data_IF_668734250593
#
_entry.id   IF_668734250593
#
_cell.length_a   1.000
_cell.length_b   1.000
_cell.length_c   1.000
_cell.angle_alpha   90.00
_cell.angle_beta   90.00
_cell.angle_gamma   90.00
#
_symmetry.space_group_name_H-M   'P 1'
#
loop_
_entity.id
_entity.type
_entity.pdbx_description
1 polymer ?
#
# COMPACT_ATOMS: atom_id res chain seq x y z
N UNK A 1 -0.03 7.19 14.02
CA UNK A 1 -0.13 8.60 13.45
C UNK A 1 -1.51 9.23 13.66
N UNK A 2 -2.91 8.45 13.22
CA UNK A 2 -4.16 8.63 13.42
C UNK A 2 -4.45 8.33 15.15
N UNK A 3 -3.93 7.27 15.69
CA UNK A 3 -3.93 7.00 17.15
C UNK A 3 -3.79 8.22 17.79
N UNK A 4 -2.63 8.67 18.11
CA UNK A 4 -1.94 9.94 18.53
C UNK A 4 -2.67 11.21 18.25
N UNK A 5 -3.19 11.76 16.55
CA UNK A 5 -4.49 13.02 16.71
C UNK A 5 -5.53 12.27 17.60
N UNK A 6 -6.27 11.50 17.73
CA UNK A 6 -7.16 10.73 17.83
C UNK A 6 -7.34 11.22 19.54
N UNK A 7 -6.19 10.55 20.05
CA UNK A 7 -5.69 11.12 21.65
C UNK A 7 -5.92 12.32 21.90
N UNK A 8 -5.73 12.87 20.94
CA UNK A 8 -4.99 14.41 21.37
C UNK A 8 -6.68 15.52 21.31
N UNK A 9 -7.46 14.69 19.75
CA UNK A 9 -8.72 15.29 19.70
C UNK A 9 -9.89 14.69 21.15
N UNK A 10 -9.75 13.34 21.71
CA UNK A 10 -10.81 13.21 22.89
C UNK A 10 -10.33 13.45 24.42
N UNK A 11 -8.86 13.91 24.27
CA UNK A 11 -8.56 14.53 26.18
C UNK A 11 -8.78 15.83 25.92
N UNK A 12 -10.10 16.21 26.20
CA UNK A 12 -10.82 17.33 27.14
C UNK A 12 -11.34 18.70 26.02
N UNK A 13 -10.28 18.13 24.40
CA UNK A 13 -10.73 19.79 23.69
C UNK A 13 -12.17 19.31 23.48
N UNK A 14 -13.21 19.65 23.86
CA UNK A 14 -14.53 19.45 23.52
C UNK A 14 -15.14 20.03 21.74
N UNK A 15 -14.44 21.12 21.32
CA UNK A 15 -14.20 21.82 20.43
C UNK A 15 -14.81 23.32 21.32
N UNK A 16 -14.74 23.25 22.18
CA UNK A 16 -14.95 24.56 22.73
C UNK A 16 -13.59 24.87 23.18
N UNK A 17 -12.92 26.21 22.38
CA UNK A 17 -12.07 26.87 22.68
C UNK A 17 -11.63 27.12 24.29
N UNK A 18 -10.45 27.27 24.26
CA UNK A 18 -10.37 27.20 26.28
C UNK A 18 -10.29 28.74 26.20
N UNK A 19 -10.52 29.65 27.84
CA UNK A 19 -10.56 30.67 27.90
C UNK A 19 -9.17 31.16 27.61
N UNK A 20 -9.12 32.06 26.24
CA UNK A 20 -7.87 32.77 25.75
C UNK A 20 -7.44 33.25 26.95
N UNK A 21 -6.32 33.24 27.69
CA UNK A 21 -4.85 33.48 28.25
C UNK A 21 -4.54 34.63 27.35
N UNK A 22 -4.51 35.65 27.24
CA UNK A 22 -4.13 36.94 26.25
C UNK A 22 -2.82 36.48 25.54
N UNK A 23 -2.10 35.16 25.63
CA UNK A 23 -0.93 35.47 24.84
C UNK A 23 -1.20 34.32 23.95
N UNK A 24 -1.53 34.77 22.84
CA UNK A 24 -2.04 33.38 21.68
C UNK A 24 -0.85 32.48 21.37
N UNK A 25 -0.36 32.39 22.22
CA UNK A 25 0.68 30.80 21.81
C UNK A 25 -0.08 29.28 21.64
N UNK A 26 -1.29 29.65 22.71
CA UNK A 26 -1.61 27.99 21.91
C UNK A 26 -2.23 27.44 20.77
N UNK A 27 -2.81 28.97 20.08
CA UNK A 27 -3.07 28.91 18.44
C UNK A 27 -2.01 28.44 17.42
N UNK A 28 -0.90 29.23 17.96
CA UNK A 28 0.44 29.34 17.30
C UNK A 28 1.52 27.55 17.31
N UNK A 29 0.86 26.44 18.46
CA UNK A 29 1.60 25.44 18.81
C UNK A 29 0.14 24.45 17.94
N UNK A 30 -0.55 25.13 18.10
CA UNK A 30 -1.99 23.92 17.43
C UNK A 30 -1.77 24.09 16.01
N UNK A 31 -1.38 25.30 15.42
CA UNK A 31 -1.29 25.64 13.59
C UNK A 31 0.40 24.56 13.22
N UNK A 32 1.35 25.08 14.37
CA UNK A 32 2.72 24.08 14.33
C UNK A 32 2.64 22.92 14.04
N UNK A 33 1.86 21.88 15.04
CA UNK A 33 1.48 20.70 14.96
C UNK A 33 1.11 20.03 14.05
N UNK A 34 -0.35 20.18 13.35
CA UNK A 34 -1.43 20.58 12.09
C UNK A 34 0.17 20.55 10.72
N UNK A 35 0.88 21.45 11.15
CA UNK A 35 1.63 21.68 9.83
C UNK A 35 2.75 20.44 9.87
N UNK A 36 3.21 20.09 10.86
CA UNK A 36 3.97 18.89 11.37
C UNK A 36 2.74 17.78 10.80
N UNK A 37 1.77 17.36 11.58
CA UNK A 37 1.30 16.15 10.40
C UNK A 37 1.01 16.16 9.21
N UNK A 38 0.64 17.27 8.75
CA UNK A 38 0.35 17.59 6.76
C UNK A 38 2.06 16.88 6.59
N UNK A 39 3.45 17.46 6.84
CA UNK A 39 4.51 17.12 6.24
C UNK A 39 4.93 15.67 6.41
N UNK A 40 4.39 14.65 7.48
CA UNK A 40 5.07 13.80 8.25
C UNK A 40 4.00 12.91 7.13
N UNK A 41 2.42 13.41 6.83
CA UNK A 41 1.72 12.81 5.35
C UNK A 41 2.33 13.13 4.16
N UNK A 42 2.61 14.15 3.81
CA UNK A 42 3.15 13.88 2.79
C UNK A 42 4.68 13.32 2.28
N UNK A 43 5.73 13.18 3.64
CA UNK A 43 6.67 12.31 3.65
C UNK A 43 6.46 10.78 3.59
N UNK A 44 5.19 10.54 4.07
CA UNK A 44 4.39 8.39 3.99
C UNK A 44 4.09 8.77 2.87
N UNK A 45 3.75 9.81 2.05
CA UNK A 45 2.78 9.60 0.76
C UNK A 45 3.56 9.50 -0.36
N UNK A 46 5.01 10.38 -0.61
CA UNK A 46 5.96 9.95 -1.00
C UNK A 46 6.50 9.11 -0.95
N UNK A 47 7.03 8.65 -0.04
CA UNK A 47 7.41 7.15 0.18
C UNK A 47 6.97 6.01 0.05
N UNK A 48 5.86 5.89 -0.21
CA UNK A 48 4.54 4.86 -0.67
C UNK A 48 4.51 5.03 -2.25
N UNK A 49 5.16 6.35 -2.90
CA UNK A 49 5.13 6.37 -4.58
C UNK A 49 5.99 6.31 -5.14
N UNK A 50 7.33 6.00 -4.12
CA UNK A 50 8.71 6.07 -4.55
C UNK A 50 8.55 4.42 -4.29
N UNK A 51 8.41 3.75 -3.71
CA UNK A 51 8.40 2.14 -3.47
C UNK A 51 7.77 1.53 -4.53
N UNK A 52 6.59 1.98 -4.87
CA UNK A 52 5.69 1.46 -6.37
C UNK A 52 6.35 1.85 -7.59
N UNK A 53 6.76 3.20 -7.57
CA UNK A 53 7.93 3.60 -8.65
C UNK A 53 8.75 2.78 -8.78
N UNK A 54 9.40 2.49 -7.81
CA UNK A 54 10.49 1.18 -7.55
C UNK A 54 10.35 -0.32 -8.35
N UNK A 55 8.80 -0.55 -8.13
CA UNK A 55 8.61 -1.92 -8.02
C UNK A 55 7.81 -2.03 -9.40
N UNK A 56 7.55 -0.48 -10.18
CA UNK A 56 6.96 -0.96 -11.21
C UNK A 56 7.83 -0.62 -12.55
N UNK A 57 9.22 0.23 -12.11
CA UNK A 57 10.94 -0.34 -13.15
C UNK A 57 11.27 -1.29 -12.93
N UNK A 58 11.40 -2.49 -11.58
CA UNK A 58 12.00 -3.57 -12.00
C UNK A 58 11.16 -4.75 -12.71
N UNK A 59 9.84 -4.44 -12.75
CA UNK A 59 8.56 -5.22 -14.03
C UNK A 59 9.04 -4.67 -15.09
N UNK A 60 9.16 -3.30 -15.04
CA UNK A 60 9.15 -2.90 -16.54
C UNK A 60 10.85 -3.47 -17.26
N UNK A 61 11.81 -3.68 -16.44
CA UNK A 61 13.14 -3.96 -17.09
C UNK A 61 13.28 -5.76 -17.17
N UNK A 62 12.58 -6.41 -16.39
CA UNK A 62 12.29 -7.94 -16.79
C UNK A 62 11.55 -7.85 -18.00
N UNK A 63 10.16 -7.13 -17.99
CA UNK A 63 9.42 -7.21 -19.26
C UNK A 63 10.52 -6.98 -20.60
N UNK A 64 11.76 -5.90 -20.68
CA UNK A 64 12.45 -5.70 -21.53
C UNK A 64 13.18 -7.03 -21.87
N UNK A 65 14.12 -7.09 -20.74
CA UNK A 65 15.39 -7.95 -20.68
C UNK A 65 14.58 -9.40 -21.66
N UNK A 66 13.23 -9.61 -20.87
CA UNK A 66 12.44 -11.24 -22.21
C UNK A 66 12.32 -10.89 -23.48
N UNK A 67 12.30 -9.70 -23.27
CA UNK A 67 11.98 -9.18 -25.12
C UNK A 67 13.63 -8.81 -26.20
N UNK A 68 14.22 -8.19 -25.24
CA UNK A 68 15.84 -8.35 -25.38
C UNK A 68 16.62 -9.66 -25.95
N UNK A 69 15.97 -10.79 -25.10
CA UNK A 69 16.48 -12.34 -25.03
C UNK A 69 15.83 -12.72 -26.42
N UNK A 70 14.54 -12.53 -26.74
CA UNK A 70 14.14 -12.97 -27.85
C UNK A 70 14.31 -12.22 -29.15
N UNK A 71 14.80 -11.29 -29.24
CA UNK A 71 15.22 -10.30 -30.31
C UNK A 71 16.86 -10.53 -30.68
N UNK A 72 17.59 -11.26 -29.51
CA UNK A 72 19.07 -11.24 -29.47
C UNK A 72 19.73 -12.25 -30.60
N UNK A 73 18.74 -13.00 -30.94
CA UNK A 73 19.43 -14.11 -31.83
C UNK A 73 18.38 -13.71 -33.51
N UNK A 74 18.15 -12.42 -33.82
CA UNK A 74 17.78 -12.25 -34.62
C UNK A 74 19.10 -11.49 -36.13
N UNK A 75 20.35 -11.28 -34.90
CA UNK A 75 20.77 -9.98 -35.40
C UNK A 75 22.53 -10.62 -36.17
N UNK A 76 22.78 -11.99 -35.74
CA UNK A 76 23.79 -12.68 -35.73
C UNK A 76 23.79 -13.52 -37.22
N UNK A 77 23.08 -14.41 -37.15
CA UNK A 77 22.97 -15.12 -38.55
C UNK A 77 21.30 -15.39 -38.76
N UNK A 78 20.49 -15.06 -40.08
CA UNK A 78 19.03 -15.48 -40.20
C UNK A 78 19.06 -17.07 -40.30
N UNK A 79 19.44 -17.48 -39.09
CA UNK A 79 19.69 -19.40 -39.54
C UNK A 79 17.86 -19.31 -38.45
N UNK A 80 17.15 -19.42 -39.77
CA UNK A 80 15.74 -20.08 -39.63
C UNK A 80 16.30 -21.81 -39.33
N UNK A 81 16.16 -22.49 -37.46
CA UNK A 81 15.54 -23.70 -37.88
C UNK A 81 13.98 -24.14 -38.06
N UNK A 82 14.34 -24.98 -38.86
CA UNK A 82 13.08 -25.62 -39.50
C UNK A 82 12.67 -27.15 -39.35
N UNK A 83 11.43 -27.11 -38.92
CA UNK A 83 10.92 -28.09 -37.91
C UNK A 83 11.20 -29.25 -39.33
N UNK A 84 10.61 -31.25 -38.78
CA UNK A 84 10.59 -32.20 -39.65
C UNK A 84 9.83 -32.06 -40.92
N UNK A 85 8.74 -31.08 -40.18
CA UNK A 85 8.04 -30.56 -41.99
C UNK A 85 8.49 -29.42 -42.81
N UNK A 86 9.87 -29.02 -42.23
CA UNK A 86 9.93 -27.81 -43.07
C UNK A 86 9.71 -26.64 -42.78
N UNK A 87 8.79 -26.57 -41.73
CA UNK A 87 8.34 -24.93 -41.17
C UNK A 87 9.04 -24.04 -40.29
N UNK A 88 9.32 -22.90 -40.16
CA UNK A 88 9.74 -22.27 -39.40
C UNK A 88 9.56 -22.12 -38.04
N UNK A 89 10.92 -22.61 -37.08
CA UNK A 89 10.61 -22.73 -35.74
C UNK A 89 11.01 -21.06 -35.15
N UNK A 90 11.16 -20.44 -36.27
CA UNK A 90 11.56 -18.89 -35.20
C UNK A 90 10.87 -18.52 -33.86
N UNK A 91 9.96 -18.79 -33.99
CA UNK A 91 9.11 -18.46 -33.11
C UNK A 91 9.16 -19.29 -31.53
N UNK A 92 10.03 -20.50 -31.52
CA UNK A 92 10.05 -21.79 -30.69
C UNK A 92 11.43 -21.30 -29.96
N UNK A 93 12.43 -20.72 -31.30
CA UNK A 93 13.73 -20.15 -30.55
C UNK A 93 13.84 -19.36 -29.40
N UNK A 94 12.92 -18.61 -29.94
CA UNK A 94 13.01 -17.62 -29.18
C UNK A 94 12.32 -17.06 -27.77
N UNK A 95 11.46 -18.19 -27.72
CA UNK A 95 10.69 -18.71 -26.38
C UNK A 95 11.69 -19.30 -25.53
N UNK A 96 12.33 -20.10 -26.33
CA UNK A 96 13.55 -20.86 -25.74
C UNK A 96 14.56 -19.77 -24.93
N UNK A 97 14.85 -18.67 -25.36
CA UNK A 97 15.88 -17.27 -25.23
C UNK A 97 15.38 -17.27 -23.87
N UNK A 98 14.03 -16.81 -24.24
CA UNK A 98 13.74 -15.75 -22.82
C UNK A 98 12.96 -16.93 -22.28
N UNK A 99 13.23 -18.29 -21.98
CA UNK A 99 12.43 -18.94 -20.80
C UNK A 99 12.85 -18.53 -19.75
N UNK A 100 13.80 -17.84 -19.50
CA UNK A 100 14.10 -17.95 -17.70
C UNK A 100 14.22 -16.10 -17.33
N UNK A 101 14.15 -15.68 -18.24
CA UNK A 101 13.53 -14.13 -18.08
C UNK A 101 12.05 -14.30 -17.79
N UNK A 102 11.32 -15.04 -18.49
CA UNK A 102 9.96 -15.07 -18.73
C UNK A 102 9.26 -15.79 -17.36
N UNK A 103 10.14 -16.80 -16.84
CA UNK A 103 9.71 -17.50 -15.69
C UNK A 103 10.28 -16.74 -14.50
N UNK A 104 10.98 -16.23 -14.78
CA UNK A 104 11.11 -14.99 -13.46
C UNK A 104 10.72 -13.97 -13.16
N UNK A 105 10.17 -13.58 -13.94
CA UNK A 105 8.06 -12.63 -13.91
C UNK A 105 6.93 -13.21 -13.68
N UNK A 106 7.09 -14.48 -14.49
CA UNK A 106 6.16 -15.23 -13.61
C UNK A 106 5.56 -15.38 -11.95
N UNK A 107 6.96 -15.55 -11.48
CA UNK A 107 6.97 -16.04 -10.42
C UNK A 107 7.63 -14.39 -9.08
N UNK A 108 7.38 -13.51 -9.97
CA UNK A 108 7.87 -11.90 -9.06
C UNK A 108 6.38 -12.11 -7.92
N UNK A 109 7.42 -11.41 -6.69
CA UNK A 109 6.44 -11.18 -5.30
C UNK A 109 6.59 -9.06 -6.01
N UNK A 110 5.06 -8.63 -5.83
CA UNK A 110 4.55 -6.88 -5.50
C UNK A 110 4.40 -6.70 -4.03
N UNK A 111 6.00 -6.98 -3.82
CA UNK A 111 5.25 -6.82 -1.79
C UNK A 111 4.80 -5.47 -1.54
N UNK A 112 5.33 -4.09 -2.60
CA UNK A 112 4.81 -2.63 -1.85
C UNK A 112 3.68 -2.37 -2.65
N UNK A 113 3.25 -3.41 -3.78
CA UNK A 113 1.54 -3.41 -3.91
C UNK A 113 1.16 -3.88 -3.16
N UNK A 114 1.06 -5.33 -2.65
CA UNK A 114 0.54 -5.55 -1.39
C UNK A 114 0.29 -5.30 -0.12
N UNK A 115 1.38 -4.70 0.57
CA UNK A 115 1.23 -3.63 1.43
C UNK A 115 0.48 -2.79 0.97
N UNK A 116 0.35 -1.93 -0.43
CA UNK A 116 -0.48 -0.63 -0.17
C UNK A 116 -1.74 -0.92 0.05
N UNK A 117 -2.33 -2.07 -0.74
CA UNK A 117 -3.63 -2.93 -0.67
C UNK A 117 -4.29 -3.43 0.43
N UNK A 118 -3.21 -3.74 1.05
CA UNK A 118 -3.38 -4.34 2.65
C UNK A 118 -3.81 -2.58 3.52
N UNK A 119 -3.30 -1.89 3.40
CA UNK A 119 -3.40 -0.53 4.22
C UNK A 119 -4.79 0.35 3.65
N UNK A 120 -5.08 -0.03 2.32
CA UNK A 120 -6.38 0.63 1.62
C UNK A 120 -7.68 0.13 2.20
N UNK A 121 -7.35 -1.22 1.98
CA UNK A 121 -8.35 -2.06 2.76
C UNK A 121 -8.63 -1.98 4.64
N UNK A 122 -7.25 -2.01 5.11
CA UNK A 122 -7.23 -1.00 6.66
C UNK A 122 -8.18 -0.09 6.64
N UNK A 123 -7.95 1.11 6.02
CA UNK A 123 -8.68 2.62 5.72
C UNK A 123 -9.89 2.66 5.52
N UNK A 124 -10.46 1.88 4.58
CA UNK A 124 -12.09 1.17 4.84
C UNK A 124 -12.55 0.64 5.64
N UNK A 125 -11.68 -0.20 6.28
CA UNK A 125 -12.59 -0.74 7.60
C UNK A 125 -12.27 -0.01 8.58
N UNK A 126 -11.78 1.02 8.75
CA UNK A 126 -11.25 1.62 9.81
C UNK A 126 -12.71 3.00 9.42
N UNK A 127 -13.21 3.35 8.47
CA UNK A 127 -14.07 4.45 8.44
C UNK A 127 -15.68 3.62 8.72
N UNK A 128 -15.63 2.23 8.42
CA UNK A 128 -16.71 1.45 9.16
C UNK A 128 -16.73 1.27 10.40
N UNK A 129 -15.86 0.61 10.87
CA UNK A 129 -15.60 1.06 12.12
C UNK A 129 -15.85 2.42 13.12
N UNK A 130 -15.63 3.60 12.54
CA UNK A 130 -16.21 4.98 13.44
C UNK A 130 -17.47 4.84 13.25
N UNK A 131 -17.76 4.30 11.55
CA UNK A 131 -19.41 4.73 11.31
C UNK A 131 -20.24 4.14 12.36
N UNK A 132 -20.16 3.07 13.16
CA UNK A 132 -20.65 1.95 13.82
C UNK A 132 -20.64 2.83 15.54
N UNK A 133 -19.23 3.16 15.49
CA UNK A 133 -19.05 4.03 17.36
C UNK A 133 -19.55 5.35 17.15
N UNK A 134 -20.00 5.96 15.81
CA UNK A 134 -20.81 7.12 16.31
C UNK A 134 -22.15 6.87 16.47
N UNK A 135 -22.66 5.58 15.63
CA UNK A 135 -24.28 5.29 16.22
C UNK A 135 -23.86 4.96 17.06
N UNK A 136 -23.08 3.91 18.02
CA UNK A 136 -23.29 3.14 19.32
C UNK A 136 -23.00 4.55 20.14
N UNK A 137 -22.25 5.35 19.93
CA UNK A 137 -22.41 6.88 20.67
C UNK A 137 -24.14 7.67 20.70
N UNK A 138 -24.39 7.96 19.49
CA UNK A 138 -25.52 8.40 19.46
C UNK A 138 -26.86 7.33 20.23
N UNK A 139 -26.79 6.40 20.33
CA UNK A 139 -27.65 5.53 20.92
C UNK A 139 -27.51 5.60 22.46
N UNK A 140 -26.53 6.02 22.94
CA UNK A 140 -25.63 6.03 24.43
C UNK A 140 -25.77 4.38 24.97
N UNK A 141 -24.79 3.48 23.70
CA UNK A 141 -24.92 1.60 23.72
C UNK A 141 -23.70 1.34 23.43
N UNK A 142 -22.75 2.53 24.24
CA UNK A 142 -21.19 2.19 23.60
C UNK A 142 -20.63 1.00 23.77
N UNK A 143 -21.20 0.26 24.98
CA UNK A 143 -20.23 -1.17 25.73
C UNK A 143 -20.86 -2.13 25.15
N UNK A 144 -22.49 -2.60 25.27
CA UNK A 144 -22.64 -3.66 25.21
C UNK A 144 -23.30 -3.71 23.48
N UNK A 145 -23.97 -2.77 23.16
CA UNK A 145 -24.67 -2.65 21.72
C UNK A 145 -23.81 -3.67 20.92
N UNK A 146 -24.67 -4.40 19.11
CA UNK A 146 -23.96 -4.88 18.34
C UNK A 146 -23.40 -3.80 17.77
N UNK A 147 -23.55 -2.15 17.64
CA UNK A 147 -22.53 -1.78 16.92
C UNK A 147 -21.49 -0.94 17.23
N UNK A 148 -21.80 -0.89 18.68
CA UNK A 148 -20.05 -1.09 19.54
C UNK A 148 -19.21 -2.29 19.68
N UNK A 149 -19.72 -3.36 19.57
CA UNK A 149 -19.14 -4.92 19.49
C UNK A 149 -18.57 -4.73 17.65
N UNK A 150 -19.45 -4.22 16.79
CA UNK A 150 -19.30 -4.11 15.48
C UNK A 150 -18.28 -3.50 15.16
N UNK A 151 -18.14 -1.99 15.67
CA UNK A 151 -16.60 -0.93 15.69
C UNK A 151 -15.30 -1.57 16.20
N UNK A 152 -15.69 -2.21 17.34
CA UNK A 152 -14.58 -3.24 18.02
C UNK A 152 -14.36 -3.90 16.88
N UNK A 153 -14.78 -5.18 16.41
CA UNK A 153 -14.27 -6.14 15.82
C UNK A 153 -13.79 -5.84 14.25
N UNK A 154 -14.27 -4.43 13.97
CA UNK A 154 -13.74 -3.85 12.59
C UNK A 154 -12.25 -2.84 13.07
N UNK A 155 -12.13 -2.24 14.09
CA UNK A 155 -11.25 -1.92 14.42
C UNK A 155 -9.58 -2.74 14.62
N UNK A 156 -10.22 -3.91 15.62
CA UNK A 156 -9.12 -5.41 15.59
C UNK A 156 -8.99 -5.71 13.91
N UNK A 157 -9.45 -6.12 13.00
CA UNK A 157 -9.16 -6.21 12.06
C UNK A 157 -8.72 -5.29 11.24
N UNK A 158 -8.95 -4.07 11.28
CA UNK A 158 -8.07 -2.73 10.54
C UNK A 158 -6.69 -2.96 11.47
N UNK A 159 -6.54 -3.46 12.29
CA UNK A 159 -4.91 -3.19 12.97
C UNK A 159 -4.50 -4.69 12.33
N UNK A 160 -4.89 -5.75 12.51
CA UNK A 160 -4.34 -6.83 11.71
C UNK A 160 -3.94 -6.72 10.45
N UNK A 161 -4.92 -5.74 9.41
CA UNK A 161 -4.57 -5.70 7.95
C UNK A 161 -3.27 -4.31 7.87
N UNK A 162 -2.83 -3.43 9.04
CA UNK A 162 -1.94 -2.18 9.33
C UNK A 162 -0.75 -3.31 9.76
N UNK A 163 -0.49 -4.26 10.16
CA UNK A 163 0.11 -4.89 10.53
C UNK A 163 0.64 -6.08 9.63
N UNK A 164 0.11 -6.28 8.58
CA UNK A 164 0.52 -7.44 7.82
C UNK A 164 1.00 -6.46 6.82
N UNK A 165 0.31 -5.26 6.43
CA UNK A 165 1.22 -4.34 5.21
C UNK A 165 2.58 -3.46 6.12
N UNK A 166 2.92 -4.11 7.35
CA UNK A 166 4.00 -3.56 8.09
C UNK A 166 5.23 -5.03 7.86
N UNK A 167 4.43 -6.26 7.69
CA UNK A 167 5.43 -7.10 7.64
C UNK A 167 6.11 -7.18 5.80
N UNK A 168 4.88 -6.87 4.67
CA UNK A 168 5.08 -7.00 3.65
C UNK A 168 5.83 -5.80 3.30
N UNK A 169 6.39 -5.08 4.26
CA UNK A 169 7.25 -3.78 3.99
C UNK A 169 8.81 -4.19 4.38
N UNK A 170 8.55 -5.39 5.15
CA UNK A 170 10.23 -5.67 5.65
C UNK A 170 10.48 -7.18 4.35
N UNK A 171 10.10 -7.19 3.67
CA UNK A 171 10.23 -8.44 3.41
C UNK A 171 10.08 -9.73 3.87
N UNK A 172 9.21 -9.69 5.23
CA UNK A 172 9.27 -10.51 6.02
C UNK A 172 7.99 -11.88 5.53
N UNK A 173 8.15 -12.31 4.64
CA UNK A 173 6.89 -13.49 4.21
C UNK A 173 7.43 -14.72 4.52
N UNK A 174 6.31 -14.80 5.31
CA UNK A 174 6.12 -16.38 5.82
C UNK A 174 5.78 -17.70 4.88
#
# INVERSE_FOLDING_TARGET
>A
MKQKFIEWFTKNNNGCSPAMEDDISFVYEMTQHMFEAYQAGVAEGEAKCAALAAENAWLKAGILQASEDMEAHHDDYALFSYDADGEQMDALLRLCDAQDSIASLENVKTPATDAFLAEVRAQGVEMFALMFAEEAIKTNNITTGWRARASRAASEYAEALREDAALLRKGVQS
#
